data_IF_391555999066
#
_entry.id   IF_391555999066
#
_cell.length_a   1.000
_cell.length_b   1.000
_cell.length_c   1.000
_cell.angle_alpha   90.00
_cell.angle_beta   90.00
_cell.angle_gamma   90.00
#
_symmetry.space_group_name_H-M   'P 1'
#
loop_
_entity.id
_entity.type
_entity.pdbx_description
1 polymer ?
#
# COMPACT_ATOMS: atom_id res chain seq x y z
N UNK A 1 37.95 -10.64 -0.34
CA UNK A 1 36.66 -10.45 0.76
C UNK A 1 35.29 -10.80 0.56
N UNK A 2 34.64 -11.98 -0.09
CA UNK A 2 33.43 -11.63 -0.34
C UNK A 2 32.44 -10.96 0.34
N UNK A 3 31.95 -9.99 -0.83
CA UNK A 3 30.69 -9.34 -0.67
C UNK A 3 29.23 -10.06 -0.77
N UNK A 4 29.24 -10.58 -0.52
CA UNK A 4 27.88 -11.70 -0.48
C UNK A 4 27.27 -11.14 1.13
N UNK A 5 26.37 -10.53 0.87
CA UNK A 5 25.37 -10.22 1.68
C UNK A 5 24.86 -11.53 2.67
N UNK A 6 24.27 -11.32 3.73
CA UNK A 6 24.12 -12.98 4.20
C UNK A 6 22.27 -13.38 3.68
N UNK A 7 23.08 -14.58 2.90
CA UNK A 7 21.95 -15.21 1.83
C UNK A 7 21.20 -16.05 2.80
N UNK A 8 20.12 -15.51 2.97
CA UNK A 8 19.01 -16.53 3.54
C UNK A 8 18.72 -18.07 3.37
N UNK A 9 18.64 -18.91 3.90
CA UNK A 9 18.76 -20.45 3.51
C UNK A 9 17.36 -20.69 2.64
N UNK A 10 16.36 -19.93 2.57
CA UNK A 10 15.20 -20.01 1.63
C UNK A 10 15.66 -19.59 0.33
N UNK A 11 16.02 -18.74 0.36
CA UNK A 11 16.80 -18.17 -1.27
C UNK A 11 17.67 -18.78 -1.83
N UNK A 12 18.84 -19.55 -0.94
CA UNK A 12 19.47 -20.77 -1.48
C UNK A 12 18.87 -22.05 -1.98
N UNK A 13 17.68 -22.34 -0.79
CA UNK A 13 17.21 -23.70 -1.41
C UNK A 13 16.39 -23.37 -2.94
N UNK A 14 16.21 -22.07 -2.94
CA UNK A 14 14.70 -21.61 -4.45
C UNK A 14 15.79 -21.09 -5.64
N UNK A 15 17.08 -21.11 -5.33
CA UNK A 15 18.57 -21.23 -6.31
C UNK A 15 18.76 -22.94 -7.03
N UNK A 16 18.22 -23.55 -5.43
CA UNK A 16 19.25 -24.86 -6.35
C UNK A 16 18.13 -25.41 -6.73
N UNK A 17 16.53 -25.54 -6.26
CA UNK A 17 15.24 -26.07 -7.28
C UNK A 17 15.27 -25.34 -8.66
N UNK A 18 15.63 -23.89 -8.74
CA UNK A 18 15.78 -23.54 -10.05
C UNK A 18 16.49 -24.54 -10.73
N UNK A 19 18.04 -24.37 -10.16
CA UNK A 19 19.07 -25.12 -11.13
C UNK A 19 18.68 -26.41 -11.23
N UNK A 20 18.04 -27.30 -10.23
CA UNK A 20 17.39 -28.63 -10.72
C UNK A 20 16.76 -28.83 -12.02
N UNK A 21 15.58 -27.56 -12.26
CA UNK A 21 14.68 -27.64 -12.89
C UNK A 21 15.57 -27.57 -14.70
N UNK A 22 16.47 -27.04 -14.30
CA UNK A 22 17.60 -26.58 -15.89
C UNK A 22 18.63 -27.72 -15.70
N UNK A 23 18.24 -28.49 -15.31
CA UNK A 23 19.43 -29.78 -15.63
C UNK A 23 20.55 -29.62 -14.65
N UNK A 24 21.18 -28.33 -14.15
CA UNK A 24 22.31 -28.05 -13.60
C UNK A 24 23.00 -28.80 -12.50
N UNK A 25 21.83 -29.37 -11.49
CA UNK A 25 22.40 -29.75 -10.51
C UNK A 25 21.59 -30.99 -10.12
N UNK A 26 21.84 -32.22 -9.18
CA UNK A 26 20.87 -33.20 -9.01
C UNK A 26 20.79 -33.20 -7.50
N UNK A 27 19.47 -33.37 -6.90
CA UNK A 27 19.90 -33.83 -5.20
C UNK A 27 20.36 -34.80 -5.32
N UNK A 28 20.86 -35.07 -4.47
CA UNK A 28 22.25 -36.53 -4.16
C UNK A 28 21.03 -37.20 -2.63
N UNK A 29 21.27 -36.33 -1.59
CA UNK A 29 20.23 -36.80 -0.59
C UNK A 29 20.12 -35.98 0.64
N UNK A 30 18.55 -35.64 1.26
CA UNK A 30 18.55 -34.32 1.82
C UNK A 30 19.10 -32.82 1.58
N UNK A 31 20.20 -32.42 2.39
CA UNK A 31 20.40 -30.72 1.72
C UNK A 31 21.26 -31.10 0.76
N UNK A 32 21.78 -32.34 -0.19
CA UNK A 32 23.24 -32.52 -0.69
C UNK A 32 22.83 -32.30 -1.95
N UNK A 33 23.58 -31.47 -2.84
CA UNK A 33 24.07 -31.28 -4.48
C UNK A 33 24.98 -31.78 -4.86
N UNK A 34 24.63 -32.50 -5.87
CA UNK A 34 25.67 -32.25 -6.96
C UNK A 34 25.30 -31.66 -8.24
N UNK A 35 26.73 -31.25 -8.99
CA UNK A 35 26.89 -30.47 -10.28
C UNK A 35 26.47 -31.80 -11.28
N UNK A 36 25.41 -31.58 -12.11
CA UNK A 36 25.37 -32.51 -13.31
C UNK A 36 26.49 -31.63 -14.92
N UNK A 37 26.34 -30.42 -14.86
CA UNK A 37 26.89 -29.70 -16.00
C UNK A 37 27.82 -28.82 -14.90
N UNK A 38 29.07 -29.18 -14.75
CA UNK A 38 30.23 -28.42 -14.10
C UNK A 38 30.57 -27.14 -15.29
N UNK A 39 30.49 -27.77 -16.52
CA UNK A 39 31.04 -26.62 -17.41
C UNK A 39 30.07 -25.43 -18.13
N UNK A 40 28.62 -26.08 -18.23
CA UNK A 40 27.77 -25.06 -17.84
C UNK A 40 27.45 -24.25 -16.90
N UNK A 41 27.52 -24.15 -15.88
CA UNK A 41 27.59 -23.41 -14.78
C UNK A 41 28.51 -22.84 -14.74
N UNK A 42 29.70 -23.15 -15.03
CA UNK A 42 30.94 -22.21 -15.61
C UNK A 42 30.80 -20.75 -16.37
N UNK A 43 30.15 -21.40 -17.08
CA UNK A 43 29.50 -20.10 -18.43
C UNK A 43 28.44 -19.24 -18.10
N UNK A 44 27.55 -19.65 -16.93
CA UNK A 44 26.46 -19.23 -16.09
C UNK A 44 27.25 -18.00 -15.54
N UNK A 45 28.18 -18.68 -14.68
CA UNK A 45 28.75 -17.81 -13.42
C UNK A 45 28.65 -16.29 -13.72
N UNK A 46 29.54 -16.08 -14.23
CA UNK A 46 29.45 -14.64 -15.30
C UNK A 46 28.56 -13.62 -15.43
N UNK A 47 27.65 -14.53 -16.06
CA UNK A 47 26.23 -14.04 -16.57
C UNK A 47 24.93 -13.49 -15.46
N UNK A 48 25.05 -14.62 -14.34
CA UNK A 48 24.37 -14.42 -12.77
C UNK A 48 25.35 -13.60 -12.01
N UNK A 49 26.81 -13.31 -12.56
CA UNK A 49 27.45 -11.98 -11.55
C UNK A 49 26.89 -10.81 -11.75
N UNK A 50 26.90 -10.81 -13.11
CA UNK A 50 26.18 -9.24 -14.21
C UNK A 50 24.85 -9.04 -13.63
N UNK A 51 24.12 -10.47 -13.82
CA UNK A 51 22.88 -10.03 -13.41
C UNK A 51 23.22 -9.46 -11.86
N UNK A 52 23.59 -10.03 -11.23
CA UNK A 52 23.35 -9.69 -9.66
C UNK A 52 24.21 -7.92 -9.69
N UNK A 53 24.58 -7.87 -10.16
CA UNK A 53 25.41 -6.20 -9.92
C UNK A 53 24.55 -5.02 -10.58
N UNK A 54 24.23 -5.73 -11.99
CA UNK A 54 22.90 -5.11 -12.45
C UNK A 54 21.56 -4.63 -11.74
N UNK A 55 21.17 -5.56 -10.86
CA UNK A 55 20.12 -5.99 -9.96
C UNK A 55 20.22 -4.88 -8.43
N UNK A 56 21.48 -4.85 -7.82
CA UNK A 56 21.87 -4.56 -7.14
C UNK A 56 22.70 -2.52 -7.29
N UNK A 57 23.52 -2.49 -8.32
CA UNK A 57 23.98 -1.31 -8.57
C UNK A 57 22.87 -0.47 -9.25
N UNK A 58 22.37 -1.06 -10.71
CA UNK A 58 21.68 -0.49 -11.45
C UNK A 58 19.82 -0.76 -11.59
N UNK A 59 19.66 -1.96 -11.62
CA UNK A 59 18.54 -1.73 -11.59
C UNK A 59 17.62 -1.13 -10.20
N UNK A 60 17.43 -0.05 -10.38
CA UNK A 60 15.99 0.53 -8.67
C UNK A 60 14.96 -0.54 -9.02
N UNK A 61 14.21 -0.78 -8.18
CA UNK A 61 13.16 -1.65 -7.36
C UNK A 61 12.02 -1.33 -8.37
N UNK A 62 11.75 -1.67 -10.11
CA UNK A 62 10.73 -0.97 -10.49
C UNK A 62 9.54 -0.49 -9.34
N UNK A 63 8.92 0.06 -9.65
CA UNK A 63 7.72 0.50 -9.37
C UNK A 63 6.58 -0.61 -9.35
N UNK A 64 6.22 -1.00 -8.16
CA UNK A 64 4.94 -2.49 -8.41
C UNK A 64 3.93 -1.74 -8.60
N UNK A 65 2.84 -2.41 -9.27
CA UNK A 65 1.41 -1.48 -9.60
C UNK A 65 0.43 -2.69 -9.59
N UNK A 66 -0.17 -2.55 -8.56
CA UNK A 66 -1.36 -3.74 -8.79
C UNK A 66 -2.88 -2.51 -9.16
N UNK A 67 -3.68 -3.53 -9.58
CA UNK A 67 -4.84 -2.97 -9.29
C UNK A 67 -6.06 -3.13 -8.44
N UNK A 68 -6.43 -2.14 -7.95
CA UNK A 68 -7.65 -2.11 -7.06
C UNK A 68 -8.70 -2.00 -7.20
N UNK A 69 -9.71 -2.75 -6.93
CA UNK A 69 -11.30 -2.82 -6.94
C UNK A 69 -12.04 -2.66 -6.24
N UNK A 70 -13.05 -1.95 -5.72
CA UNK A 70 -13.92 -2.35 -5.17
C UNK A 70 -15.48 -2.74 -6.10
N UNK A 71 -16.39 -3.52 -6.03
CA UNK A 71 -17.62 -3.97 -6.77
C UNK A 71 -18.43 -3.50 -5.80
N UNK A 72 -19.72 -3.28 -6.29
CA UNK A 72 -20.66 -3.00 -5.72
C UNK A 72 -21.34 -4.29 -5.00
N UNK A 73 -21.71 -3.93 -3.76
CA UNK A 73 -22.17 -5.39 -2.92
C UNK A 73 -23.51 -5.88 -3.69
N UNK A 74 -23.86 -7.19 -3.54
CA UNK A 74 -24.73 -7.69 -3.44
C UNK A 74 -25.47 -7.92 -5.00
N UNK A 75 -26.67 -7.64 -5.63
CA UNK A 75 -27.09 -7.70 -6.95
C UNK A 75 -26.36 -6.44 -7.92
N UNK A 76 -25.73 -7.04 -8.57
CA UNK A 76 -24.86 -5.95 -8.86
C UNK A 76 -24.67 -6.40 -10.75
N UNK A 77 -25.26 -5.33 -11.55
CA UNK A 77 -24.91 -5.54 -12.93
C UNK A 77 -23.92 -5.03 -13.76
N UNK A 78 -22.97 -4.23 -13.13
CA UNK A 78 -21.39 -4.05 -13.42
C UNK A 78 -20.92 -5.42 -12.46
N UNK A 79 -21.09 -5.87 -11.59
CA UNK A 79 -20.04 -7.11 -10.88
C UNK A 79 -20.30 -8.14 -11.57
N UNK A 80 -21.60 -8.74 -12.06
CA UNK A 80 -21.96 -9.84 -13.06
C UNK A 80 -21.06 -9.55 -14.85
N UNK A 81 -20.88 -8.22 -15.09
CA UNK A 81 -20.38 -8.01 -16.31
C UNK A 81 -18.63 -8.20 -16.16
N UNK A 82 -18.19 -7.87 -15.08
CA UNK A 82 -16.91 -7.62 -14.74
C UNK A 82 -16.32 -9.57 -14.38
N UNK A 83 -17.03 -10.30 -13.63
CA UNK A 83 -17.02 -11.57 -12.97
C UNK A 83 -16.77 -12.36 -15.05
N UNK A 84 -17.55 -11.67 -15.65
CA UNK A 84 -17.88 -12.31 -16.98
C UNK A 84 -16.87 -12.19 -18.03
N UNK A 85 -16.47 -10.95 -17.94
CA UNK A 85 -15.56 -10.46 -18.86
C UNK A 85 -13.70 -10.55 -17.92
N UNK A 86 -13.98 -10.45 -16.75
CA UNK A 86 -12.33 -10.43 -16.27
C UNK A 86 -12.07 -12.16 -15.98
N UNK A 87 -11.67 -13.04 -16.93
CA UNK A 87 -11.45 -14.61 -17.01
C UNK A 87 -10.02 -14.70 -16.69
N UNK A 88 -9.78 -15.19 -15.63
CA UNK A 88 -8.69 -15.93 -15.27
C UNK A 88 -8.35 -14.94 -13.86
N UNK A 89 -7.38 -15.16 -13.49
CA UNK A 89 -6.54 -14.71 -12.24
C UNK A 89 -5.60 -13.64 -12.77
N UNK A 90 -6.25 -12.52 -12.71
CA UNK A 90 -5.95 -10.77 -13.09
C UNK A 90 -5.22 -9.98 -12.19
N UNK A 91 -4.96 -10.86 -10.72
CA UNK A 91 -4.51 -10.21 -9.56
C UNK A 91 -5.42 -9.07 -9.53
N UNK A 92 -6.68 -8.84 -9.36
CA UNK A 92 -7.02 -8.07 -9.12
C UNK A 92 -7.20 -8.16 -7.43
N UNK A 93 -6.90 -6.88 -7.14
CA UNK A 93 -6.81 -6.88 -5.29
C UNK A 93 -8.52 -6.13 -4.95
N UNK A 94 -9.34 -7.12 -4.13
CA UNK A 94 -10.04 -5.93 -3.67
C UNK A 94 -10.01 -4.79 -2.83
N UNK A 95 -10.76 -3.61 -2.87
CA UNK A 95 -10.03 -2.58 -1.52
C UNK A 95 -10.58 -3.29 -0.37
N UNK A 96 -11.48 -4.02 0.25
CA UNK A 96 -11.63 -4.46 1.40
C UNK A 96 -10.70 -5.05 1.99
N UNK A 97 -10.05 -5.85 0.88
CA UNK A 97 -9.38 -6.70 1.67
C UNK A 97 -7.45 -6.62 2.05
N UNK A 98 -7.64 -5.34 0.93
CA UNK A 98 -6.21 -4.68 0.81
C UNK A 98 -5.77 -3.31 1.76
N UNK A 99 -6.91 -2.82 2.35
CA UNK A 99 -6.74 -1.58 3.10
C UNK A 99 -6.06 -2.67 4.69
N UNK A 100 -7.21 -3.33 5.29
CA UNK A 100 -6.48 -4.11 6.30
C UNK A 100 -5.04 -4.54 6.54
N UNK A 101 -4.67 -5.23 5.17
CA UNK A 101 -3.57 -6.01 4.66
C UNK A 101 -2.77 -4.84 4.84
N UNK A 102 -2.77 -3.86 4.07
CA UNK A 102 -1.43 -2.62 4.50
C UNK A 102 -1.57 -1.76 5.64
N UNK A 103 -2.68 -2.10 6.30
CA UNK A 103 -2.39 -1.49 7.69
C UNK A 103 -1.78 -2.97 9.17
N UNK A 104 -1.64 -3.46 8.33
CA UNK A 104 -1.02 -4.90 9.11
C UNK A 104 0.11 -4.69 8.80
N UNK A 105 0.73 -4.66 7.74
CA UNK A 105 2.11 -4.48 6.89
C UNK A 105 2.69 -3.05 7.47
N UNK A 106 2.00 -1.92 8.32
CA UNK A 106 3.02 -1.11 8.76
C UNK A 106 3.83 -1.14 9.44
N UNK A 107 5.12 -0.27 9.81
CA UNK A 107 6.20 -1.07 10.83
C UNK A 107 6.67 0.40 11.33
N UNK A 108 6.37 1.43 10.28
CA UNK A 108 6.62 3.14 10.90
C UNK A 108 5.58 3.62 11.06
N UNK A 109 4.78 3.78 9.37
CA UNK A 109 4.31 4.93 9.31
C UNK A 109 2.63 4.59 8.93
N UNK A 110 1.41 4.65 9.28
CA UNK A 110 0.23 4.13 8.34
C UNK A 110 -0.99 5.84 8.51
N UNK A 111 -0.87 6.31 7.07
CA UNK A 111 -1.52 7.41 7.16
C UNK A 111 -2.91 7.27 6.03
N UNK A 112 -4.09 8.00 6.19
CA UNK A 112 -5.12 7.92 5.74
C UNK A 112 -5.67 9.37 4.97
N UNK A 113 -5.75 9.33 3.67
CA UNK A 113 -5.83 10.90 3.18
C UNK A 113 -7.12 11.26 2.61
N UNK A 114 -8.08 11.10 3.11
CA UNK A 114 -10.15 11.20 2.47
C UNK A 114 -10.43 12.61 2.49
N UNK A 115 -11.06 13.11 1.46
CA UNK A 115 -11.76 14.42 1.56
C UNK A 115 -13.06 14.18 2.17
N UNK A 116 -13.55 12.61 2.12
CA UNK A 116 -15.15 12.57 2.76
C UNK A 116 -15.33 11.64 3.05
N UNK A 117 -15.86 11.66 4.75
CA UNK A 117 -16.38 10.76 5.78
C UNK A 117 -17.45 10.69 5.81
N UNK A 118 -18.14 9.17 6.12
CA UNK A 118 -19.13 9.58 7.13
C UNK A 118 -19.13 8.40 8.42
N UNK A 119 -20.45 8.33 9.14
CA UNK A 119 -20.36 7.36 10.47
C UNK A 119 -19.66 5.83 9.85
N UNK A 120 -19.87 4.98 8.59
CA UNK A 120 -19.12 4.03 8.59
C UNK A 120 -18.19 3.69 8.35
N UNK A 121 -17.58 5.19 7.39
CA UNK A 121 -16.14 5.10 6.58
C UNK A 121 -15.26 5.57 8.12
N UNK A 122 -15.97 6.45 9.40
CA UNK A 122 -15.13 6.59 10.60
C UNK A 122 -14.93 5.26 11.35
N UNK A 123 -15.98 4.25 11.00
CA UNK A 123 -15.79 2.45 12.07
C UNK A 123 -14.73 2.20 11.04
N UNK A 124 -14.68 2.21 9.99
CA UNK A 124 -13.43 1.18 8.98
C UNK A 124 -12.36 2.20 9.47
N UNK A 125 -11.57 3.97 9.22
CA UNK A 125 -10.44 4.42 10.09
C UNK A 125 -10.12 4.13 11.30
N UNK A 126 -10.96 4.17 12.37
CA UNK A 126 -10.75 3.45 13.28
C UNK A 126 -10.38 2.15 13.40
N UNK A 127 -10.86 0.96 12.73
CA UNK A 127 -11.18 -0.54 12.48
C UNK A 127 -9.32 -0.55 12.04
N UNK A 128 -8.97 0.74 11.01
CA UNK A 128 -7.49 0.55 10.20
C UNK A 128 -6.55 1.10 11.02
N UNK A 129 -6.68 2.02 11.74
CA UNK A 129 -6.06 2.44 12.79
C UNK A 129 -5.19 0.84 13.71
N UNK A 130 -6.61 0.69 14.28
CA UNK A 130 -6.63 -0.49 15.25
C UNK A 130 -5.87 -1.70 14.78
N UNK A 131 -5.23 -2.18 13.41
CA UNK A 131 -4.81 -2.78 12.73
C UNK A 131 -3.67 -2.74 12.63
N UNK A 132 -3.16 -1.79 12.97
CA UNK A 132 -1.48 -1.07 12.96
C UNK A 132 -0.78 -1.81 13.98
N UNK A 133 0.45 -1.98 13.79
CA UNK A 133 1.37 -2.44 14.79
C UNK A 133 1.40 -1.61 16.54
N UNK A 134 2.03 -1.52 17.80
CA UNK A 134 1.96 -0.89 18.84
C UNK A 134 3.19 0.37 18.07
N UNK A 135 3.30 1.33 18.30
CA UNK A 135 4.84 2.76 17.49
C UNK A 135 4.76 2.75 16.63
N UNK A 136 3.96 2.46 15.72
CA UNK A 136 3.54 3.04 14.20
C UNK A 136 2.93 4.67 14.45
N UNK A 137 3.43 5.46 14.07
CA UNK A 137 3.02 6.55 13.51
C UNK A 137 1.59 6.50 12.76
N UNK A 138 0.31 7.69 13.64
CA UNK A 138 -0.64 7.35 12.60
C UNK A 138 -1.17 8.70 12.39
N UNK A 139 -1.92 8.65 11.36
CA UNK A 139 -2.12 10.15 10.27
C UNK A 139 -3.27 9.89 10.02
N UNK A 140 -4.38 11.05 9.98
CA UNK A 140 -5.26 10.99 9.59
C UNK A 140 -6.02 12.50 9.08
N UNK A 141 -5.58 12.68 7.54
CA UNK A 141 -5.66 13.60 6.71
C UNK A 141 -6.86 13.65 5.70
N UNK A 142 -7.85 14.96 6.51
CA UNK A 142 -9.57 15.46 6.19
C UNK A 142 -9.45 16.99 5.69
N UNK A 143 -10.91 16.63 5.07
CA UNK A 143 -11.25 18.25 5.05
C UNK A 143 -11.99 18.55 5.80
N UNK A 144 -12.25 19.79 6.65
CA UNK A 144 -13.26 20.48 7.41
C UNK A 144 -14.38 20.88 6.68
N UNK A 145 -15.34 20.96 7.35
CA UNK A 145 -16.34 22.12 6.92
C UNK A 145 -16.22 23.27 6.40
N UNK A 146 -16.78 24.48 6.14
CA UNK A 146 -16.73 25.59 6.51
C UNK A 146 -16.66 26.33 6.84
N UNK A 147 -17.12 26.25 8.30
CA UNK A 147 -17.00 26.32 9.86
C UNK A 147 -16.16 25.85 10.38
N UNK A 148 -14.64 24.95 9.74
CA UNK A 148 -13.46 24.42 10.42
C UNK A 148 -14.00 23.08 11.24
N UNK A 149 -15.31 22.88 11.04
CA UNK A 149 -15.61 21.36 11.68
C UNK A 149 -15.16 20.07 11.15
N UNK A 150 -14.67 19.21 11.48
CA UNK A 150 -14.75 18.18 11.36
C UNK A 150 -15.73 17.20 10.88
N UNK A 151 -16.09 16.21 9.63
CA UNK A 151 -17.40 15.57 9.78
C UNK A 151 -17.38 14.82 10.36
N UNK A 152 -18.61 14.73 10.91
CA UNK A 152 -19.49 14.31 12.07
C UNK A 152 -19.81 12.83 12.77
N UNK A 153 -19.05 12.07 11.77
CA UNK A 153 -19.28 10.77 11.50
C UNK A 153 -17.61 10.69 12.68
N UNK A 154 -16.52 11.72 12.62
CA UNK A 154 -15.16 11.43 13.11
C UNK A 154 -15.38 11.89 14.57
N UNK A 155 -16.54 12.37 14.86
CA UNK A 155 -16.81 12.75 16.51
C UNK A 155 -17.53 11.18 16.78
N UNK A 156 -18.03 11.16 16.76
CA UNK A 156 -18.41 9.15 16.82
C UNK A 156 -17.37 8.21 17.58
N UNK A 157 -15.95 8.26 16.95
CA UNK A 157 -14.83 7.71 16.90
C UNK A 157 -13.36 8.39 17.24
N UNK A 158 -13.72 9.63 18.15
CA UNK A 158 -12.73 10.59 18.83
C UNK A 158 -12.06 10.04 19.31
N UNK A 159 -12.79 9.31 20.79
CA UNK A 159 -12.07 8.80 22.14
C UNK A 159 -10.99 7.65 21.25
N UNK A 160 -11.53 6.73 20.18
CA UNK A 160 -10.67 5.35 20.00
C UNK A 160 -9.57 6.03 19.02
N UNK A 161 -9.67 7.01 18.72
CA UNK A 161 -8.56 8.06 17.38
C UNK A 161 -7.43 8.38 18.77
N UNK A 162 -7.79 8.84 19.63
CA UNK A 162 -7.28 9.63 20.70
C UNK A 162 -6.34 8.54 21.47
N UNK A 163 -7.39 7.23 22.19
CA UNK A 163 -6.28 5.95 23.02
C UNK A 163 -5.36 5.48 21.66
N UNK A 164 -5.28 5.58 20.30
CA UNK A 164 -4.47 5.07 19.11
C UNK A 164 -3.24 5.93 18.96
N UNK A 165 -3.69 7.11 19.71
CA UNK A 165 -2.31 8.16 19.48
C UNK A 165 -2.79 8.53 18.15
N UNK A 166 -4.01 8.86 16.99
CA UNK A 166 -3.93 8.97 15.66
C UNK A 166 -4.08 10.83 15.65
N UNK A 167 -2.75 11.31 14.50
CA UNK A 167 -2.51 12.50 14.80
C UNK A 167 -3.82 13.17 13.46
N UNK A 168 -4.23 14.09 13.77
CA UNK A 168 -5.65 14.21 12.81
C UNK A 168 -5.26 15.56 12.63
N UNK A 169 -5.50 15.73 10.83
CA UNK A 169 -5.08 16.95 10.23
C UNK A 169 -6.22 17.98 9.52
N UNK A 170 -6.59 19.03 9.26
CA UNK A 170 -7.13 19.60 8.40
C UNK A 170 -6.52 20.19 7.02
N UNK A 171 -6.64 19.56 6.05
CA UNK A 171 -6.50 20.58 4.98
C UNK A 171 -7.48 21.03 4.06
N UNK A 172 -7.61 22.16 4.53
CA UNK A 172 -8.34 23.10 3.77
C UNK A 172 -8.03 25.09 4.05
N UNK A 173 -6.80 25.30 3.33
CA UNK A 173 -6.75 26.30 3.73
C UNK A 173 -7.53 27.66 2.75
N UNK A 174 -7.94 28.61 3.52
CA UNK A 174 -8.75 29.90 2.88
C UNK A 174 -7.48 30.63 2.23
N UNK A 175 -7.72 30.97 0.91
CA UNK A 175 -6.79 32.00 0.13
C UNK A 175 -7.28 33.17 0.26
N UNK A 176 -6.13 33.79 0.56
CA UNK A 176 -6.09 35.37 0.68
C UNK A 176 -6.27 36.39 -0.06
N UNK A 177 -5.90 35.70 -1.88
CA UNK A 177 -6.90 36.48 -3.29
C UNK A 177 -7.61 36.35 -3.69
N UNK A 178 -8.75 35.35 -3.14
CA UNK A 178 -9.99 34.92 -3.99
C UNK A 178 -10.44 34.57 -2.76
N UNK A 179 -12.06 34.46 -3.42
CA UNK A 179 -13.26 33.74 -2.41
C UNK A 179 -13.11 32.14 -2.90
N UNK A 180 -12.08 31.84 -1.77
CA UNK A 180 -11.96 30.03 -2.23
C UNK A 180 -10.82 29.76 -1.13
N UNK A 181 -10.16 28.14 -1.40
CA UNK A 181 -9.83 27.58 -0.67
C UNK A 181 -9.16 26.73 -1.29
N UNK A 182 -7.94 26.16 -1.21
CA UNK A 182 -7.17 24.85 -1.29
C UNK A 182 -7.81 23.72 -0.57
N UNK A 183 -7.98 22.57 -0.99
CA UNK A 183 -8.23 21.58 -0.41
C UNK A 183 -7.54 20.46 -1.58
N UNK A 184 -8.50 19.13 -1.01
CA UNK A 184 -8.13 17.95 -2.21
C UNK A 184 -9.19 16.77 -2.35
N UNK A 185 -8.98 16.31 -3.16
CA UNK A 185 -10.04 14.92 -3.99
C UNK A 185 -9.44 13.81 -3.94
N UNK A 186 -8.41 13.84 -3.28
CA UNK A 186 -7.20 12.66 -3.09
C UNK A 186 -7.65 11.58 -1.94
N UNK A 187 -7.86 10.42 -2.64
CA UNK A 187 -8.12 8.86 -1.47
C UNK A 187 -6.72 8.56 -1.26
N UNK A 188 -6.10 8.25 -0.27
CA UNK A 188 -4.44 7.62 -0.11
C UNK A 188 -4.73 6.90 1.17
N UNK A 189 -4.00 6.07 1.12
CA UNK A 189 -3.39 5.23 2.30
C UNK A 189 -2.08 5.10 1.93
N UNK A 190 -1.30 5.16 2.77
CA UNK A 190 0.35 5.24 2.94
C UNK A 190 0.67 4.64 3.63
N UNK A 191 1.17 3.06 3.38
CA UNK A 191 2.56 2.37 4.68
C UNK A 191 3.80 2.85 4.59
N UNK A 192 4.46 3.08 5.39
CA UNK A 192 5.39 3.30 5.95
C UNK A 192 5.88 4.87 4.41
N UNK A 193 7.00 4.70 3.81
CA UNK A 193 7.81 5.67 2.91
C UNK A 193 7.49 4.70 1.64
N UNK A 194 6.46 4.06 1.29
CA UNK A 194 7.35 2.76 0.52
C UNK A 194 6.07 2.53 -0.15
N UNK A 195 4.70 2.43 0.29
CA UNK A 195 4.03 1.98 -0.50
C UNK A 195 2.44 2.63 -0.15
N UNK A 196 1.75 2.76 -0.94
CA UNK A 196 0.47 3.76 -0.92
C UNK A 196 -0.90 3.18 -1.86
N UNK A 197 -1.77 2.94 -1.63
CA UNK A 197 -3.17 3.20 -2.57
C UNK A 197 -3.68 4.67 -2.81
N UNK A 198 -3.77 4.95 -3.77
CA UNK A 198 -4.58 6.07 -4.58
C UNK A 198 -5.39 5.49 -5.28
N UNK A 199 -6.74 5.69 -4.96
CA UNK A 199 -8.09 5.58 -6.06
C UNK A 199 -9.42 6.57 -5.75
N UNK A 200 -10.00 6.08 -6.25
CA UNK A 200 -11.37 6.83 -6.41
C UNK A 200 -12.19 6.45 -5.04
N UNK A 201 -11.88 5.29 -4.31
CA UNK A 201 -13.27 5.14 -3.25
C UNK A 201 -12.64 6.16 -1.80
N UNK A 202 -13.70 6.67 -1.71
CA UNK A 202 -13.84 7.67 0.12
C UNK A 202 -13.98 6.79 0.81
N UNK A 203 -13.61 7.27 2.21
CA UNK A 203 -14.04 6.39 3.59
C UNK A 203 -15.52 6.55 3.76
N UNK A 204 -16.08 6.05 2.83
CA UNK A 204 -18.05 6.12 3.02
C UNK A 204 -18.74 4.81 2.79
N UNK A 205 -19.88 4.80 3.40
CA UNK A 205 -21.17 3.73 2.96
C UNK A 205 -20.86 3.38 1.43
N UNK A 206 -21.36 4.50 1.01
CA UNK A 206 -21.21 4.60 -0.77
C UNK A 206 -20.37 3.86 -1.20
N UNK A 207 -19.20 4.46 -1.44
CA UNK A 207 -17.89 3.44 -1.82
C UNK A 207 -17.29 2.10 -1.83
N UNK A 208 -17.66 1.76 -0.33
CA UNK A 208 -17.70 0.27 -0.12
C UNK A 208 -18.61 -0.65 -0.14
N UNK A 209 -20.43 -0.19 -0.28
CA UNK A 209 -21.80 -0.81 -0.93
C UNK A 209 -21.96 -0.87 -2.00
N UNK A 210 -21.78 0.12 -2.65
CA UNK A 210 -22.59 0.89 -3.95
C UNK A 210 -21.96 1.44 -4.54
N UNK A 211 -20.65 1.44 -5.05
CA UNK A 211 -19.90 2.00 -6.01
C UNK A 211 -19.25 1.15 -7.12
N UNK A 212 -18.76 1.25 -8.38
CA UNK A 212 -18.11 0.50 -8.42
C UNK A 212 -16.22 2.06 -8.61
N UNK A 213 -15.53 1.27 -7.59
CA UNK A 213 -14.08 1.97 -7.12
C UNK A 213 -13.29 1.31 -8.06
N UNK A 214 -12.18 2.06 -8.10
CA UNK A 214 -11.10 1.58 -8.93
C UNK A 214 -9.77 2.99 -8.57
N UNK A 215 -9.07 1.86 -7.95
CA UNK A 215 -7.63 2.14 -7.67
C UNK A 215 -6.60 1.51 -8.06
N UNK A 216 -5.28 2.02 -7.39
CA UNK A 216 -3.78 1.83 -7.58
C UNK A 216 -3.14 1.24 -6.55
N UNK A 217 -2.63 -0.49 -6.19
CA UNK A 217 -1.60 0.21 -5.32
C UNK A 217 -0.27 0.41 -5.71
N UNK A 218 0.63 1.01 -5.42
CA UNK A 218 1.89 1.03 -5.64
C UNK A 218 2.72 0.93 -4.36
N UNK A 219 4.27 0.58 -5.10
CA UNK A 219 5.30 0.58 -4.40
C UNK A 219 6.33 1.17 -5.09
N UNK A 220 7.89 1.20 -4.53
CA UNK A 220 8.80 1.42 -4.55
C UNK A 220 9.03 3.42 -4.50
N UNK A 221 9.31 3.84 -5.61
CA UNK A 221 9.85 5.26 -5.79
C UNK A 221 8.43 5.86 -6.31
N UNK A 222 7.64 5.17 -6.63
CA UNK A 222 5.83 5.84 -6.96
C UNK A 222 5.46 5.66 -5.34
N UNK A 223 5.09 4.82 -4.85
CA UNK A 223 5.48 5.23 -3.46
C UNK A 223 6.06 6.04 -2.93
N UNK A 224 6.99 6.43 -2.54
CA UNK A 224 8.08 7.53 -2.20
C UNK A 224 7.51 8.81 -2.40
N UNK A 225 7.41 9.07 -3.83
CA UNK A 225 6.89 10.29 -3.83
C UNK A 225 5.48 10.55 -3.24
N UNK A 226 4.71 9.39 -3.23
CA UNK A 226 3.50 9.53 -2.74
C UNK A 226 3.73 10.22 -1.30
N UNK A 227 4.97 9.43 -0.48
CA UNK A 227 4.74 9.72 0.85
C UNK A 227 5.26 11.29 0.93
N UNK A 228 6.38 11.63 0.41
CA UNK A 228 6.59 13.18 0.11
C UNK A 228 5.49 14.38 -0.26
N UNK A 229 4.49 13.99 -0.86
CA UNK A 229 3.12 14.77 -1.13
C UNK A 229 2.72 15.03 0.38
N UNK A 230 2.21 13.51 0.87
CA UNK A 230 1.57 13.68 2.31
C UNK A 230 2.23 14.22 3.30
N UNK A 231 3.60 14.49 3.14
CA UNK A 231 4.63 15.28 4.57
C UNK A 231 4.15 16.55 3.95
N UNK A 232 4.10 17.10 2.21
CA UNK A 232 3.87 18.44 2.47
C UNK A 232 2.64 19.10 2.75
N UNK A 233 1.27 18.24 2.35
CA UNK A 233 -0.20 18.27 2.81
C UNK A 233 0.22 18.62 4.16
N UNK A 234 0.52 17.41 4.96
CA UNK A 234 0.59 17.80 6.33
C UNK A 234 1.44 19.08 6.69
N UNK A 235 2.16 19.65 6.60
CA UNK A 235 3.10 20.44 6.38
C UNK A 235 2.23 21.86 6.85
N UNK A 236 1.39 22.05 5.68
CA UNK A 236 0.63 22.86 5.43
C UNK A 236 -0.62 23.12 6.25
N UNK A 237 -1.45 21.77 6.63
CA UNK A 237 -2.48 21.30 7.25
C UNK A 237 -2.28 22.24 9.12
N UNK A 238 -3.91 22.48 9.39
CA UNK A 238 -3.75 22.39 10.88
C UNK A 238 -4.34 21.27 11.26
N UNK A 239 -3.82 21.17 12.48
CA UNK A 239 -3.84 19.76 13.43
C UNK A 239 -5.85 19.87 13.76
N UNK A 240 -5.99 19.15 14.02
CA UNK A 240 -7.16 18.72 14.74
C UNK A 240 -7.28 17.86 16.01
N UNK A 241 -7.94 18.95 17.18
CA UNK A 241 -8.06 17.78 18.29
C UNK A 241 -9.21 18.00 18.99
N UNK A 242 -9.36 16.56 19.07
CA UNK A 242 -11.13 16.36 19.82
C UNK A 242 -10.73 16.45 21.21
N UNK A 243 -11.78 16.73 21.95
CA UNK A 243 -11.93 17.18 23.52
C UNK A 243 -11.87 15.80 24.14
#
# INVERSE_FOLDING_TARGET
MSGLSQTNSAEVEAFFIAAQRFGLVKRSSGLTWSLNEPKRLSELAPMLFAVQVYRSEIHTANDEVDVVLTKPAGISRVAQALDNNLRGDWGLINTRDLLPMMAEQATQRFAIMTPFLDDIGADIIASLFANTSPGVRRELIIRCGPDGKPPAGLAKVSEQLNTLDVQCYNFRLDRADTAGYETFHAKVVLVDSQAAYVGSANMNRWSFEYSLELGLRVTGKAGARIAEIIDAVIQVSSPIFFP
#
